data_IF_184803899454
#
_entry.id   IF_184803899454
#
_cell.length_a   1.000
_cell.length_b   1.000
_cell.length_c   1.000
_cell.angle_alpha   90.00
_cell.angle_beta   90.00
_cell.angle_gamma   90.00
#
_symmetry.space_group_name_H-M   'P 1'
#
loop_
_entity.id
_entity.type
_entity.pdbx_description
1 polymer ?
#
# COMPACT_ATOMS: atom_id res chain seq x y z
N UNK A 1 8.04 -47.35 -17.66
CA UNK A 1 7.95 -47.80 -19.47
C UNK A 1 6.78 -46.24 -19.65
N UNK A 2 7.41 -45.34 -19.93
CA UNK A 2 6.65 -44.52 -21.01
C UNK A 2 6.09 -43.64 -19.69
N UNK A 3 6.29 -41.96 -19.99
CA UNK A 3 6.75 -41.13 -20.96
C UNK A 3 5.64 -40.61 -21.32
N UNK A 4 5.66 -38.95 -21.32
CA UNK A 4 5.33 -38.11 -22.37
C UNK A 4 3.67 -37.50 -21.74
N UNK A 5 3.39 -36.45 -22.45
CA UNK A 5 4.38 -35.36 -22.44
C UNK A 5 2.89 -33.60 -23.10
N UNK A 6 3.56 -33.41 -22.29
CA UNK A 6 3.09 -31.25 -22.29
C UNK A 6 2.90 -31.17 -23.87
N UNK A 7 1.40 -30.59 -23.51
CA UNK A 7 1.35 -29.54 -24.83
C UNK A 7 0.20 -28.40 -24.37
N UNK A 8 0.65 -27.48 -24.18
CA UNK A 8 0.42 -26.51 -25.15
C UNK A 8 -0.59 -25.69 -26.03
N UNK A 9 -1.34 -25.37 -25.38
CA UNK A 9 -2.66 -24.56 -26.31
C UNK A 9 -2.22 -23.18 -26.60
N UNK A 10 -1.97 -22.91 -27.61
CA UNK A 10 -1.71 -21.61 -28.06
C UNK A 10 -3.06 -21.39 -29.20
N UNK A 11 -4.01 -20.42 -29.23
CA UNK A 11 -4.88 -19.36 -29.69
C UNK A 11 -4.16 -17.91 -29.61
N UNK A 12 -3.92 -17.20 -30.45
CA UNK A 12 -4.18 -17.20 -32.17
C UNK A 12 -5.18 -16.05 -31.89
N UNK A 13 -4.14 -15.08 -32.26
CA UNK A 13 -4.88 -13.56 -33.16
C UNK A 13 -6.16 -13.21 -33.40
N UNK A 14 -5.80 -11.29 -32.80
CA UNK A 14 -6.43 -10.20 -33.08
C UNK A 14 -5.65 -9.05 -33.09
N UNK A 15 -4.86 -8.91 -34.12
CA UNK A 15 -4.45 -7.40 -34.77
C UNK A 15 -5.48 -6.27 -34.25
N UNK A 16 -4.99 -5.40 -33.50
CA UNK A 16 -5.35 -4.33 -33.59
C UNK A 16 -4.09 -3.08 -33.76
N UNK A 17 -4.37 -2.86 -34.71
CA UNK A 17 -2.94 -1.72 -35.02
C UNK A 17 -3.69 0.02 -34.42
N UNK A 18 -2.69 0.12 -33.72
CA UNK A 18 -2.73 1.53 -33.72
C UNK A 18 -1.54 2.00 -33.53
N UNK A 19 -1.44 2.90 -34.78
CA UNK A 19 -0.18 3.67 -35.39
C UNK A 19 -0.94 5.08 -34.35
N UNK A 20 0.01 5.67 -33.51
CA UNK A 20 0.02 6.89 -33.01
C UNK A 20 0.76 7.26 -31.93
N UNK A 21 2.03 8.27 -32.71
CA UNK A 21 2.91 9.06 -31.10
C UNK A 21 3.72 8.60 -30.56
N UNK A 22 4.91 8.28 -30.93
CA UNK A 22 5.94 8.62 -30.08
C UNK A 22 5.93 10.06 -29.78
N UNK A 23 6.06 10.14 -28.57
CA UNK A 23 6.55 11.67 -27.77
C UNK A 23 7.26 10.72 -26.99
N UNK A 24 8.75 11.12 -27.89
CA UNK A 24 10.04 11.52 -27.14
C UNK A 24 9.68 11.74 -25.71
N UNK A 25 9.69 11.09 -24.27
CA UNK A 25 10.04 11.18 -22.93
C UNK A 25 11.61 11.95 -23.07
N UNK A 26 11.99 12.80 -22.98
CA UNK A 26 13.50 13.21 -22.71
C UNK A 26 13.42 12.94 -20.91
N UNK A 27 14.68 11.92 -21.24
CA UNK A 27 14.97 11.57 -20.04
C UNK A 27 15.03 12.94 -18.70
N UNK A 28 14.30 12.56 -17.29
CA UNK A 28 14.55 13.46 -16.28
C UNK A 28 15.82 13.28 -15.84
N UNK A 29 16.90 14.18 -15.84
CA UNK A 29 17.79 14.34 -14.99
C UNK A 29 18.09 14.47 -13.84
N UNK A 30 18.44 13.83 -13.03
CA UNK A 30 18.83 13.71 -11.40
C UNK A 30 17.56 15.00 -10.38
N UNK A 31 16.61 14.86 -9.74
CA UNK A 31 15.79 15.31 -8.98
C UNK A 31 16.66 15.30 -7.66
N UNK A 32 17.39 16.49 -7.43
CA UNK A 32 17.72 17.12 -6.38
C UNK A 32 16.36 16.73 -5.03
N UNK A 33 16.87 15.21 -4.50
CA UNK A 33 16.18 15.12 -3.43
C UNK A 33 15.63 16.45 -2.00
N UNK A 34 14.28 16.98 -2.27
CA UNK A 34 14.04 17.39 -1.00
C UNK A 34 13.54 16.68 -0.15
N UNK A 35 13.97 16.86 1.03
CA UNK A 35 13.81 15.78 2.05
C UNK A 35 12.74 14.74 2.27
N UNK A 36 12.51 13.44 2.92
CA UNK A 36 11.41 13.16 3.18
C UNK A 36 10.12 13.29 3.45
N UNK A 37 9.99 14.96 3.86
CA UNK A 37 9.17 15.31 4.16
C UNK A 37 8.23 16.50 2.21
N UNK A 38 8.63 15.86 1.54
CA UNK A 38 8.53 16.62 0.42
C UNK A 38 6.93 16.98 -0.04
N UNK A 39 6.28 18.14 -0.42
CA UNK A 39 5.43 18.57 -0.63
C UNK A 39 4.21 18.12 -1.49
N UNK A 40 3.12 17.96 -0.84
CA UNK A 40 2.10 17.48 -1.54
C UNK A 40 1.29 18.19 -2.60
N UNK A 41 2.48 17.84 -3.75
CA UNK A 41 1.95 18.36 -4.95
C UNK A 41 1.70 17.34 -6.33
N UNK A 42 0.58 17.72 -6.72
CA UNK A 42 0.08 16.91 -7.72
C UNK A 42 0.63 17.55 -9.25
N UNK A 43 1.30 17.15 -9.70
CA UNK A 43 1.74 17.40 -11.35
C UNK A 43 2.11 18.67 -11.85
N UNK A 44 3.23 19.59 -11.11
CA UNK A 44 3.94 20.64 -11.02
C UNK A 44 5.33 20.48 -10.75
N UNK A 45 5.87 19.69 -11.27
CA UNK A 45 7.19 19.34 -11.28
C UNK A 45 8.07 20.60 -11.66
N UNK A 46 9.59 20.76 -11.42
CA UNK A 46 10.23 22.45 -12.09
C UNK A 46 10.22 21.78 -13.39
N UNK A 47 9.76 22.63 -13.99
CA UNK A 47 9.99 22.57 -15.43
C UNK A 47 10.99 22.93 -16.47
N UNK A 48 11.92 22.29 -16.78
CA UNK A 48 13.16 22.86 -17.29
C UNK A 48 12.90 22.99 -18.96
N UNK A 49 11.94 24.34 -18.99
CA UNK A 49 11.83 25.13 -20.81
C UNK A 49 12.96 25.61 -20.94
N UNK A 50 13.31 24.92 -22.28
CA UNK A 50 14.21 26.13 -23.10
C UNK A 50 13.69 27.43 -23.69
N UNK A 51 13.92 28.37 -23.12
CA UNK A 51 12.75 29.46 -24.04
C UNK A 51 13.33 29.79 -25.24
N UNK A 52 11.94 29.41 -26.11
CA UNK A 52 12.82 29.98 -27.89
C UNK A 52 12.61 31.51 -27.67
N UNK A 53 13.89 32.78 -27.56
CA UNK A 53 13.46 34.06 -27.53
C UNK A 53 13.57 34.03 -29.23
N UNK A 54 12.79 35.23 -29.86
CA UNK A 54 12.86 35.27 -31.09
C UNK A 54 14.21 34.81 -32.41
N UNK A 55 13.98 33.54 -32.82
CA UNK A 55 14.93 33.13 -34.02
C UNK A 55 16.63 33.53 -33.93
N UNK A 56 16.73 34.06 -33.18
CA UNK A 56 18.62 34.37 -33.46
C UNK A 56 19.60 34.39 -31.64
N UNK A 57 18.69 34.55 -30.85
CA UNK A 57 19.56 34.65 -29.92
C UNK A 57 19.57 33.22 -28.95
N UNK A 58 20.76 33.56 -28.02
CA UNK A 58 21.45 32.22 -28.01
C UNK A 58 20.11 31.10 -26.45
N UNK A 59 20.10 30.03 -26.98
CA UNK A 59 19.30 29.05 -25.37
C UNK A 59 19.34 29.46 -24.44
N UNK A 60 18.59 29.98 -23.75
CA UNK A 60 18.66 29.87 -22.49
C UNK A 60 18.20 28.92 -21.12
N UNK A 61 18.41 28.22 -20.43
CA UNK A 61 18.05 27.13 -20.08
C UNK A 61 17.19 28.06 -18.45
N UNK A 62 15.65 28.08 -19.12
CA UNK A 62 14.61 28.35 -17.77
C UNK A 62 14.52 27.61 -16.60
N UNK A 63 14.68 27.72 -15.55
CA UNK A 63 13.56 26.66 -14.45
C UNK A 63 12.45 27.25 -13.92
N UNK A 64 11.18 27.07 -13.88
CA UNK A 64 10.28 27.74 -13.62
C UNK A 64 9.75 26.73 -12.64
N UNK A 65 9.74 27.70 -11.32
CA UNK A 65 9.60 26.81 -9.89
C UNK A 65 8.04 27.09 -9.43
N UNK A 66 7.04 26.51 -8.96
CA UNK A 66 6.03 26.39 -8.32
C UNK A 66 5.82 27.29 -7.21
N UNK A 67 5.05 27.89 -7.14
CA UNK A 67 4.64 28.83 -5.96
C UNK A 67 4.22 27.85 -4.48
N UNK A 68 4.80 27.19 -3.27
CA UNK A 68 4.83 26.48 -2.25
C UNK A 68 4.31 27.62 -1.00
N UNK A 69 3.11 27.08 -0.57
CA UNK A 69 2.51 27.43 0.64
C UNK A 69 2.16 26.88 2.01
N UNK A 70 2.94 27.16 3.06
CA UNK A 70 2.91 26.44 4.10
C UNK A 70 1.52 26.68 4.76
N UNK A 71 0.59 25.86 5.07
CA UNK A 71 -0.54 26.12 5.40
C UNK A 71 -1.13 24.56 6.48
N UNK A 72 -1.94 25.08 7.46
CA UNK A 72 -2.92 24.26 8.46
C UNK A 72 -3.75 23.44 7.58
N UNK A 73 -4.15 21.80 7.71
CA UNK A 73 -5.16 21.23 7.28
C UNK A 73 -5.22 20.44 8.47
N UNK A 74 -6.76 19.89 8.29
CA UNK A 74 -7.43 19.50 9.48
C UNK A 74 -7.78 18.24 8.93
N UNK A 75 -7.42 16.86 9.74
CA UNK A 75 -8.19 15.74 8.91
C UNK A 75 -8.90 15.34 10.52
N UNK A 76 -10.54 15.07 9.62
CA UNK A 76 -11.41 13.91 10.55
C UNK A 76 -10.93 12.93 11.22
N UNK A 77 -10.74 12.28 10.33
CA UNK A 77 -10.58 10.48 10.70
C UNK A 77 -9.19 10.29 11.36
N UNK A 78 -8.34 11.14 11.59
CA UNK A 78 -6.67 11.24 12.02
C UNK A 78 -7.16 12.03 13.55
N UNK A 79 -8.22 12.64 13.62
CA UNK A 79 -8.49 14.10 14.52
C UNK A 79 -7.14 14.69 14.52
N UNK A 80 -6.29 15.17 13.52
CA UNK A 80 -5.27 15.71 13.94
C UNK A 80 -4.83 16.92 12.59
N UNK A 81 -3.98 17.73 13.01
CA UNK A 81 -4.13 19.18 12.28
C UNK A 81 -2.35 19.04 11.81
N UNK A 82 -2.39 19.23 10.67
CA UNK A 82 -0.59 19.16 9.93
C UNK A 82 -0.61 20.14 9.32
N UNK A 83 0.74 20.51 9.53
CA UNK A 83 1.20 21.66 8.86
C UNK A 83 2.35 21.49 7.00
N UNK A 84 1.28 21.52 6.29
CA UNK A 84 1.97 20.77 5.10
C UNK A 84 2.13 21.96 4.01
N UNK A 85 3.32 21.66 3.46
CA UNK A 85 3.36 22.81 2.32
C UNK A 85 2.93 22.52 0.66
N UNK A 86 1.87 23.20 0.60
CA UNK A 86 0.75 23.12 -0.55
C UNK A 86 0.79 23.96 -1.44
N UNK A 87 0.34 23.47 -2.87
CA UNK A 87 0.44 24.77 -3.69
C UNK A 87 -0.98 25.03 -3.79
N UNK A 88 -1.31 26.16 -4.66
CA UNK A 88 -2.36 26.96 -5.01
C UNK A 88 -3.21 25.27 -5.42
N UNK A 89 -3.34 24.90 -6.57
CA UNK A 89 -3.49 23.87 -7.09
C UNK A 89 -3.98 22.61 -6.79
N UNK A 90 -3.40 22.56 -4.82
CA UNK A 90 -3.88 21.38 -4.12
C UNK A 90 -5.06 21.71 -3.29
N UNK A 91 -5.40 23.14 -3.26
CA UNK A 91 -6.27 23.75 -2.03
C UNK A 91 -7.18 23.74 -2.92
N UNK A 92 -7.05 24.09 -4.58
CA UNK A 92 -8.62 24.19 -5.18
C UNK A 92 -8.93 22.55 -5.35
N UNK A 93 -8.19 21.73 -5.13
CA UNK A 93 -8.56 20.21 -5.32
C UNK A 93 -9.22 19.66 -4.07
N UNK A 94 -9.17 19.97 -3.03
CA UNK A 94 -9.10 19.64 -1.74
C UNK A 94 -10.70 20.60 -1.65
N UNK A 95 -10.57 21.79 -2.10
CA UNK A 95 -12.08 22.41 -1.84
C UNK A 95 -13.31 22.01 -3.07
N UNK A 96 -12.62 21.45 -4.56
CA UNK A 96 -13.49 20.80 -5.10
C UNK A 96 -13.71 19.00 -4.72
N UNK A 97 -12.97 18.35 -3.85
CA UNK A 97 -13.07 17.21 -3.07
C UNK A 97 -14.27 17.57 -1.75
N UNK A 98 -14.36 18.85 -1.83
CA UNK A 98 -15.34 18.56 -0.36
C UNK A 98 -14.67 18.64 1.01
N UNK A 99 -13.12 18.42 1.39
CA UNK A 99 -12.31 18.22 2.23
C UNK A 99 -11.13 17.76 1.94
N UNK A 100 -10.06 17.74 2.84
CA UNK A 100 -9.13 17.20 3.23
C UNK A 100 -8.92 15.89 2.91
N UNK A 101 -9.46 15.23 4.04
CA UNK A 101 -9.48 13.66 4.39
C UNK A 101 -10.32 13.08 2.57
N UNK A 102 -11.54 13.42 1.95
CA UNK A 102 -12.17 13.38 0.56
C UNK A 102 -10.74 13.21 -0.10
N UNK A 103 -10.12 14.36 -0.72
CA UNK A 103 -8.95 14.37 -1.55
C UNK A 103 -7.75 13.46 -1.71
N UNK A 104 -7.73 13.00 -0.55
CA UNK A 104 -6.61 12.21 -0.11
C UNK A 104 -6.88 10.69 -0.24
N UNK A 105 -8.12 10.37 -0.46
CA UNK A 105 -8.95 9.00 -0.48
C UNK A 105 -9.57 9.02 -2.17
N UNK A 106 -9.95 9.85 -3.00
CA UNK A 106 -10.56 9.90 -3.77
C UNK A 106 -8.80 9.82 -4.61
N UNK A 107 -8.09 10.56 -4.41
CA UNK A 107 -6.85 10.58 -5.89
C UNK A 107 -6.19 9.01 -5.75
N UNK A 108 -5.98 8.80 -6.66
CA UNK A 108 -5.18 8.24 -7.19
C UNK A 108 -3.83 7.93 -6.88
N UNK A 109 -2.63 7.02 -6.58
CA UNK A 109 -1.18 6.96 -6.21
C UNK A 109 -0.80 7.58 -7.45
N UNK A 110 -0.75 7.47 -8.55
CA UNK A 110 0.21 8.70 -10.06
C UNK A 110 -0.65 10.08 -10.02
N UNK A 111 -1.62 10.68 -8.73
CA UNK A 111 -1.66 12.18 -9.21
C UNK A 111 -1.33 12.55 -7.49
N UNK A 112 -1.20 11.76 -6.83
CA UNK A 112 -1.07 12.23 -4.99
C UNK A 112 0.50 12.18 -5.06
N UNK A 113 1.38 12.08 -6.17
CA UNK A 113 3.21 12.20 -6.22
C UNK A 113 3.89 12.25 -4.79
N UNK A 114 3.07 11.88 -3.83
CA UNK A 114 3.85 12.52 -2.12
C UNK A 114 3.79 11.02 -1.52
N UNK A 115 4.79 10.69 -0.80
CA UNK A 115 5.05 9.22 -0.26
C UNK A 115 4.23 10.33 0.98
N UNK A 116 4.31 10.98 1.55
CA UNK A 116 3.47 11.61 2.81
C UNK A 116 2.01 12.05 2.83
N UNK A 117 1.24 11.79 1.20
CA UNK A 117 -0.09 12.02 1.14
C UNK A 117 -0.06 10.38 1.19
N UNK A 118 0.53 9.34 0.38
CA UNK A 118 0.38 7.87 0.47
C UNK A 118 0.54 7.57 1.66
N UNK A 119 1.29 7.82 2.81
CA UNK A 119 1.19 7.38 4.22
C UNK A 119 0.20 7.92 5.27
N UNK A 120 -0.25 8.83 4.61
CA UNK A 120 -1.28 9.51 5.11
C UNK A 120 -2.93 8.62 4.97
N UNK A 121 -2.90 8.52 3.34
CA UNK A 121 -3.62 7.52 3.01
C UNK A 121 -3.91 6.25 3.84
N UNK A 122 -2.62 5.31 3.81
CA UNK A 122 -2.54 3.92 4.21
C UNK A 122 -3.33 4.43 5.81
N UNK A 123 -2.72 5.29 6.60
CA UNK A 123 -3.19 5.29 8.04
C UNK A 123 -4.74 6.33 8.11
N UNK A 124 -5.73 6.29 7.36
CA UNK A 124 -6.95 6.31 7.13
C UNK A 124 -7.34 5.51 6.96
N UNK A 125 -7.15 4.88 5.96
CA UNK A 125 -7.63 3.21 5.44
C UNK A 125 -7.88 2.18 6.92
N UNK A 126 -6.73 2.41 7.59
CA UNK A 126 -6.34 1.27 8.70
C UNK A 126 -7.30 1.99 9.98
N UNK A 127 -7.07 2.68 9.80
CA UNK A 127 -8.46 3.77 11.07
C UNK A 127 -10.11 3.10 10.37
N UNK A 128 -10.39 3.23 8.87
CA UNK A 128 -11.39 2.86 8.95
C UNK A 128 -11.48 1.34 9.02
N UNK A 129 -10.52 0.45 8.57
CA UNK A 129 -10.74 -1.13 8.73
C UNK A 129 -11.30 -1.20 10.38
N UNK A 130 -9.77 -0.97 11.62
CA UNK A 130 -10.16 -1.14 12.49
C UNK A 130 -11.33 -0.65 13.84
N UNK A 131 -11.95 0.16 12.88
CA UNK A 131 -13.10 1.21 13.81
C UNK A 131 -12.83 1.17 14.94
N UNK A 132 -11.41 1.92 14.94
CA UNK A 132 -11.18 2.05 16.22
C UNK A 132 -11.54 3.12 17.50
N UNK A 133 -11.88 2.45 18.56
CA UNK A 133 -12.54 2.86 19.71
C UNK A 133 -11.63 4.13 20.31
N UNK A 134 -10.98 4.64 19.92
CA UNK A 134 -10.13 5.89 20.49
C UNK A 134 -10.40 7.10 19.64
N UNK A 135 -11.02 7.69 18.48
CA UNK A 135 -11.15 8.00 17.58
C UNK A 135 -12.19 8.95 18.61
N UNK A 136 -12.51 10.13 19.18
CA UNK A 136 -13.49 10.91 20.34
C UNK A 136 -14.11 10.20 21.19
N UNK A 137 -13.11 9.76 22.00
CA UNK A 137 -13.91 9.20 23.48
C UNK A 137 -15.00 9.66 23.96
N UNK A 138 -15.05 10.90 24.09
CA UNK A 138 -16.26 11.72 24.70
C UNK A 138 -17.73 11.88 23.85
N UNK A 139 -17.35 11.88 22.56
CA UNK A 139 -18.41 11.40 21.74
C UNK A 139 -18.53 10.82 20.30
N UNK A 140 -19.38 9.31 21.19
CA UNK A 140 -19.66 8.13 19.91
C UNK A 140 -20.66 9.00 19.12
N UNK A 141 -21.41 9.57 19.19
CA UNK A 141 -22.10 9.70 17.97
C UNK A 141 -21.13 10.30 17.10
N UNK A 142 -20.49 11.54 16.96
CA UNK A 142 -19.47 12.13 15.97
C UNK A 142 -19.15 11.05 15.72
N UNK A 143 -18.20 10.35 15.91
CA UNK A 143 -17.30 9.17 15.57
C UNK A 143 -18.23 8.40 14.57
N UNK A 144 -19.94 7.79 14.95
CA UNK A 144 -20.45 7.22 14.21
C UNK A 144 -20.61 7.91 12.92
N UNK A 145 -20.88 9.01 13.25
CA UNK A 145 -21.12 10.07 11.76
C UNK A 145 -19.95 10.22 11.07
N UNK A 146 -19.28 10.10 11.57
CA UNK A 146 -17.43 9.89 10.54
C UNK A 146 -17.27 8.75 9.86
N UNK A 147 -17.37 7.76 10.40
CA UNK A 147 -17.90 6.61 9.91
C UNK A 147 -18.35 6.38 8.47
N UNK A 148 -20.02 7.11 8.67
CA UNK A 148 -20.75 6.99 8.04
C UNK A 148 -20.31 7.59 6.90
N UNK A 149 -19.65 8.69 6.98
CA UNK A 149 -19.57 10.06 5.65
C UNK A 149 -18.50 9.36 5.10
N UNK A 150 -17.37 8.50 5.53
CA UNK A 150 -16.33 6.99 4.87
C UNK A 150 -16.76 6.08 4.20
N UNK A 151 -17.72 5.86 4.82
CA UNK A 151 -18.24 4.06 4.45
C UNK A 151 -17.58 3.62 3.10
N UNK A 152 -17.60 4.68 1.68
CA UNK A 152 -17.64 3.96 0.85
C UNK A 152 -15.79 3.71 -0.25
N UNK A 153 -14.86 4.19 1.17
CA UNK A 153 -13.17 3.86 0.97
C UNK A 153 -12.65 2.74 2.06
N UNK A 154 -14.06 2.12 3.01
CA UNK A 154 -13.81 0.95 3.38
C UNK A 154 -12.83 -0.14 2.95
N UNK A 155 -12.18 -0.36 3.03
CA UNK A 155 -11.50 -1.57 2.55
C UNK A 155 -10.25 -2.76 3.51
N UNK A 156 -10.59 -3.69 3.91
CA UNK A 156 -10.06 -4.48 4.82
C UNK A 156 -8.34 -4.73 5.06
N UNK A 157 -8.43 -4.66 6.52
CA UNK A 157 -7.45 -3.92 7.15
C UNK A 157 -6.12 -4.69 6.25
N UNK A 158 -6.28 -6.23 5.44
CA UNK A 158 -4.62 -6.86 5.39
C UNK A 158 -4.63 -6.24 3.59
N UNK A 159 -5.47 -5.57 2.92
CA UNK A 159 -5.02 -4.67 1.61
C UNK A 159 -4.79 -4.09 2.37
N UNK A 160 -5.13 -2.60 3.07
CA UNK A 160 -5.22 -0.88 3.42
C UNK A 160 -3.35 -1.48 3.83
N UNK A 161 -3.28 -2.26 4.59
CA UNK A 161 -1.43 -2.81 5.04
C UNK A 161 -0.73 -2.37 4.09
N UNK A 162 -1.18 -2.54 2.84
CA UNK A 162 0.14 -2.71 1.33
C UNK A 162 -0.13 -1.28 1.09
N UNK A 163 -1.78 -0.57 0.77
CA UNK A 163 -1.88 0.69 0.09
C UNK A 163 -0.24 1.55 0.49
N UNK A 164 0.43 2.03 -0.72
CA UNK A 164 1.18 3.36 -0.26
C UNK A 164 2.69 2.80 0.15
N UNK A 165 2.82 1.71 0.51
CA UNK A 165 4.58 1.06 0.44
C UNK A 165 5.23 1.44 -0.37
N UNK A 166 6.55 1.55 -0.65
CA UNK A 166 7.66 1.50 -1.56
C UNK A 166 7.65 0.13 -1.81
N UNK A 167 8.37 -0.65 -2.78
CA UNK A 167 9.00 -1.53 -3.14
C UNK A 167 10.07 -2.29 -1.77
N UNK A 168 10.96 -1.32 -1.36
CA UNK A 168 11.55 -1.95 -0.49
C UNK A 168 10.81 -1.42 1.10
N UNK A 169 9.81 -0.75 1.24
CA UNK A 169 9.63 -1.05 2.70
C UNK A 169 8.37 -2.51 2.65
N UNK A 170 8.17 -2.70 1.31
CA UNK A 170 7.23 -3.42 1.20
C UNK A 170 8.23 -5.04 1.45
N UNK A 171 8.60 -5.46 0.94
CA UNK A 171 10.30 -6.47 1.31
C UNK A 171 10.63 -6.40 2.51
N UNK A 172 11.01 -5.37 3.09
CA UNK A 172 11.42 -5.24 4.46
C UNK A 172 9.96 -5.52 5.10
N UNK A 173 8.61 -5.45 5.18
CA UNK A 173 7.78 -5.91 5.94
C UNK A 173 7.54 -7.11 5.23
N UNK A 174 7.40 -7.74 4.97
CA UNK A 174 7.53 -9.47 4.13
C UNK A 174 8.41 -10.22 4.82
N UNK A 175 9.52 -9.64 4.91
CA UNK A 175 10.54 -10.10 5.92
C UNK A 175 10.18 -10.50 6.99
N UNK A 176 10.24 -9.12 7.60
CA UNK A 176 9.36 -9.16 8.88
C UNK A 176 9.03 -10.09 9.52
N UNK A 177 7.48 -10.41 8.75
CA UNK A 177 6.58 -11.51 8.63
C UNK A 177 6.89 -12.86 8.49
N UNK A 178 7.96 -13.20 7.24
CA UNK A 178 8.32 -14.43 7.38
C UNK A 178 9.76 -14.69 8.71
N UNK A 179 10.03 -13.53 9.01
CA UNK A 179 10.98 -13.63 9.95
C UNK A 179 10.81 -14.77 11.31
N UNK A 180 11.00 -15.99 11.05
CA UNK A 180 10.33 -16.88 12.30
C UNK A 180 11.91 -17.60 12.68
N UNK A 181 12.19 -18.11 13.77
CA UNK A 181 14.09 -18.59 14.14
C UNK A 181 13.44 -19.99 13.73
N UNK A 182 14.25 -20.59 13.63
CA UNK A 182 14.37 -21.40 12.40
C UNK A 182 13.95 -23.09 13.75
N UNK A 183 12.59 -24.02 13.98
CA UNK A 183 12.34 -24.47 14.39
C UNK A 183 13.63 -25.51 14.62
N UNK A 184 13.68 -26.46 16.14
CA UNK A 184 14.82 -27.08 15.92
C UNK A 184 13.89 -28.11 15.89
N UNK A 185 14.90 -29.00 14.92
CA UNK A 185 14.63 -30.34 14.62
C UNK A 185 13.99 -31.38 15.54
N UNK A 186 14.35 -31.61 16.88
CA UNK A 186 14.29 -32.04 18.26
C UNK A 186 13.03 -32.20 18.61
N UNK A 187 12.00 -30.64 18.07
CA UNK A 187 10.66 -30.71 18.26
C UNK A 187 9.65 -31.44 17.24
N UNK A 188 10.74 -31.40 15.75
CA UNK A 188 9.96 -32.10 14.70
C UNK A 188 9.99 -33.59 14.84
N UNK A 189 10.75 -33.68 15.17
CA UNK A 189 11.06 -35.36 15.69
C UNK A 189 10.25 -35.95 16.71
N UNK A 190 10.19 -35.22 17.62
CA UNK A 190 9.13 -35.79 19.08
C UNK A 190 7.76 -35.53 18.43
N UNK A 191 7.52 -34.66 17.64
CA UNK A 191 6.26 -34.54 17.00
C UNK A 191 5.48 -35.73 16.16
N UNK A 192 6.55 -36.14 15.63
CA UNK A 192 6.46 -37.34 14.59
C UNK A 192 6.48 -38.89 15.41
N UNK A 193 7.20 -39.03 15.98
CA UNK A 193 7.52 -40.03 16.59
C UNK A 193 5.77 -40.37 18.05
N UNK A 194 5.29 -38.87 18.57
CA UNK A 194 3.81 -39.01 19.35
C UNK A 194 3.11 -39.48 18.41
N UNK A 195 3.02 -39.07 16.66
CA UNK A 195 2.17 -38.97 15.95
C UNK A 195 2.29 -41.08 15.76
N UNK A 196 3.52 -41.64 15.72
CA UNK A 196 3.88 -42.88 15.29
C UNK A 196 3.36 -43.99 16.30
N UNK A 197 3.45 -43.38 17.30
CA UNK A 197 2.88 -44.13 18.98
C UNK A 197 1.33 -43.74 19.05
N UNK A 198 0.90 -42.51 18.48
CA UNK A 198 -0.93 -42.62 18.45
C UNK A 198 -0.99 -44.09 17.54
N UNK A 199 -0.50 -43.61 16.37
CA UNK A 199 -0.98 -44.90 15.21
C UNK A 199 -0.98 -46.13 15.96
N UNK A 200 0.05 -46.21 16.37
CA UNK A 200 -0.10 -48.08 17.12
C UNK A 200 -0.61 -48.68 18.15
N UNK A 201 -1.15 -47.01 19.05
CA UNK A 201 -1.94 -47.63 20.31
C UNK A 201 -3.01 -47.72 19.37
N UNK A 202 -3.77 -47.09 17.99
CA UNK A 202 -4.97 -47.18 17.17
C UNK A 202 -5.07 -48.74 16.47
N UNK A 203 -3.55 -48.91 16.17
CA UNK A 203 -3.89 -50.27 15.70
C UNK A 203 -3.41 -51.60 16.38
N UNK A 204 -3.27 -51.31 17.53
CA UNK A 204 -3.29 -52.59 18.39
C UNK A 204 -4.98 -53.04 18.89
N UNK A 205 -5.22 -54.17 18.60
CA UNK A 205 -6.68 -54.33 18.94
C UNK A 205 -6.81 -54.47 20.94
N UNK A 206 -7.77 -53.64 21.24
CA UNK A 206 -8.09 -53.74 22.76
C UNK A 206 -8.01 -55.30 23.47
N UNK A 207 -6.78 -55.80 23.49
CA UNK A 207 -6.91 -57.29 24.50
C UNK A 207 -7.10 -56.80 25.65
N UNK A 208 -8.21 -57.29 26.07
CA UNK A 208 -9.06 -57.41 27.59
C UNK A 208 -8.50 -58.28 28.17
N UNK A 209 -7.88 -57.78 29.54
CA UNK A 209 -7.28 -58.62 29.86
C UNK A 209 -8.22 -59.31 30.85
N UNK A 210 -8.14 -60.99 30.62
CA UNK A 210 -8.83 -61.47 31.43
C UNK A 210 -8.18 -61.60 33.07
N UNK A 211 -8.55 -60.90 33.88
CA UNK A 211 -8.54 -60.78 35.50
C UNK A 211 -8.64 -62.67 35.79
N UNK A 212 -7.76 -62.42 36.53
CA UNK A 212 -6.66 -63.98 37.03
C UNK A 212 -7.98 -64.43 37.97
N UNK A 213 -8.21 -65.43 37.79
CA UNK A 213 -9.02 -66.40 39.36
C UNK A 213 -8.33 -67.21 39.83
N UNK A 214 -8.18 -66.68 40.91
CA UNK A 214 -6.87 -66.98 41.99
C UNK A 214 -7.54 -68.48 42.21
N UNK A 215 -6.47 -69.43 42.73
CA UNK A 215 -6.63 -70.50 43.91
C UNK A 215 -7.85 -71.30 43.90
#
# INVERSE_FOLDING_TARGET
MASGDYRHHVWGGALCSVVLGMVRMGASGPAHREGPLGPVCPGRDTLTESLLHLQLSARVKKVWKPQLLQRELYSEILDKKFTVTVTMRTLDLIDKAYGFDFYILKTPKEDLCSKFGMDLKRGMLLRLARQDPQLHPDDPERRAAIYSKYKDFAIPEAEAEWVGLTLEEAVEKQRLLEEKDPVPLFKIYVEELVEQLRQQVLSEPAVVQKTASGK
#
